data_IF_226080588340
#
_entry.id   IF_226080588340
#
_cell.length_a   1.000
_cell.length_b   1.000
_cell.length_c   1.000
_cell.angle_alpha   90.00
_cell.angle_beta   90.00
_cell.angle_gamma   90.00
#
_symmetry.space_group_name_H-M   'P 1'
#
loop_
_entity.id
_entity.type
_entity.pdbx_description
1 polymer ?
#
# COMPACT_ATOMS: atom_id res chain seq x y z
N UNK A 1 -26.18 -13.03 -18.83
CA UNK A 1 -24.80 -11.92 -18.14
C UNK A 1 -23.64 -12.41 -19.10
N UNK A 2 -23.10 -11.49 -19.63
CA UNK A 2 -21.96 -12.51 -20.43
C UNK A 2 -20.60 -12.88 -19.66
N UNK A 3 -20.62 -13.99 -19.37
CA UNK A 3 -19.06 -14.49 -18.78
C UNK A 3 -17.98 -14.38 -19.33
N UNK A 4 -17.68 -13.65 -20.55
CA UNK A 4 -16.76 -12.89 -21.12
C UNK A 4 -15.46 -11.89 -20.44
N UNK A 5 -16.87 -11.00 -20.03
CA UNK A 5 -16.36 -9.95 -18.88
C UNK A 5 -15.79 -10.19 -17.83
N UNK A 6 -15.86 -11.62 -16.94
CA UNK A 6 -14.73 -12.07 -16.20
C UNK A 6 -13.20 -11.89 -16.95
N UNK A 7 -13.16 -12.14 -18.14
CA UNK A 7 -11.75 -12.79 -18.82
C UNK A 7 -10.96 -11.52 -18.92
N UNK A 8 -11.74 -9.68 -18.64
CA UNK A 8 -10.57 -8.96 -18.15
C UNK A 8 -10.36 -8.74 -17.17
N UNK A 9 -10.98 -9.47 -16.25
CA UNK A 9 -10.25 -8.76 -14.45
C UNK A 9 -9.66 -10.58 -14.27
N UNK A 10 -8.92 -11.00 -15.45
CA UNK A 10 -8.02 -12.55 -14.98
C UNK A 10 -6.98 -12.12 -14.10
N UNK A 11 -6.88 -10.88 -13.67
CA UNK A 11 -5.51 -10.39 -12.62
C UNK A 11 -6.10 -10.76 -11.30
N UNK A 12 -7.54 -10.06 -10.98
CA UNK A 12 -7.75 -10.35 -9.90
C UNK A 12 -8.72 -11.48 -9.58
N UNK A 13 -9.16 -12.36 -10.49
CA UNK A 13 -9.35 -13.83 -10.42
C UNK A 13 -8.24 -14.82 -10.24
N UNK A 14 -7.31 -14.32 -11.02
CA UNK A 14 -5.96 -15.20 -10.52
C UNK A 14 -5.21 -15.29 -9.14
N UNK A 15 -5.26 -13.51 -8.50
CA UNK A 15 -5.00 -13.52 -7.36
C UNK A 15 -5.96 -14.08 -5.92
N UNK A 16 -7.35 -13.75 -6.56
CA UNK A 16 -8.45 -14.75 -5.56
C UNK A 16 -8.08 -15.99 -5.70
N UNK A 17 -7.66 -16.91 -6.58
CA UNK A 17 -7.47 -18.45 -6.93
C UNK A 17 -6.37 -18.49 -5.71
N UNK A 18 -5.19 -17.87 -5.78
CA UNK A 18 -4.14 -17.73 -4.86
C UNK A 18 -4.33 -17.97 -3.34
N UNK A 19 -5.69 -16.44 -3.05
CA UNK A 19 -5.57 -16.49 -1.89
C UNK A 19 -6.88 -17.87 -1.56
N UNK A 20 -7.47 -18.53 -2.20
CA UNK A 20 -8.44 -19.58 -1.87
C UNK A 20 -7.44 -21.04 -1.63
N UNK A 21 -6.47 -20.89 -2.58
CA UNK A 21 -5.17 -21.97 -2.33
C UNK A 21 -4.52 -22.24 -1.17
N UNK A 22 -3.79 -20.82 -0.96
CA UNK A 22 -3.24 -20.63 0.49
C UNK A 22 -4.43 -20.95 1.67
N UNK A 23 -5.36 -20.83 1.57
CA UNK A 23 -6.27 -21.16 2.56
C UNK A 23 -7.08 -22.07 3.10
N UNK A 24 -7.16 -22.98 1.83
CA UNK A 24 -7.65 -23.96 2.02
C UNK A 24 -6.34 -24.90 2.31
N UNK A 25 -4.60 -24.60 1.63
CA UNK A 25 -3.88 -25.48 1.99
C UNK A 25 -3.46 -25.04 3.93
N UNK A 26 -3.76 -24.26 4.23
CA UNK A 26 -3.42 -23.56 5.70
C UNK A 26 -4.54 -24.16 6.68
N UNK A 27 -6.08 -24.27 6.47
CA UNK A 27 -7.14 -24.91 6.94
C UNK A 27 -7.11 -26.23 6.96
N UNK A 28 -6.27 -27.31 6.09
CA UNK A 28 -5.71 -28.67 6.08
C UNK A 28 -4.75 -29.20 6.61
N UNK A 29 -3.82 -27.90 6.88
CA UNK A 29 -2.47 -28.08 7.73
C UNK A 29 -3.10 -28.48 9.39
N UNK A 30 -2.66 -29.56 9.54
CA UNK A 30 -3.10 -30.00 11.00
C UNK A 30 -2.51 -29.34 12.24
N UNK A 31 -3.25 -28.50 12.88
CA UNK A 31 -2.23 -27.87 14.14
C UNK A 31 -1.23 -28.53 14.73
N UNK A 32 -0.93 -29.25 15.27
CA UNK A 32 0.14 -30.11 15.96
C UNK A 32 0.82 -30.05 14.88
N UNK A 33 1.18 -30.39 13.78
CA UNK A 33 2.47 -30.70 12.93
C UNK A 33 2.92 -29.55 12.14
N UNK A 34 2.24 -28.31 12.28
CA UNK A 34 2.48 -26.59 12.31
C UNK A 34 3.85 -26.59 12.16
N UNK A 35 4.64 -26.81 13.52
CA UNK A 35 5.91 -26.95 14.14
C UNK A 35 6.72 -28.01 13.20
N UNK A 36 6.27 -28.83 12.66
CA UNK A 36 7.28 -29.55 11.76
C UNK A 36 7.59 -28.82 10.48
N UNK A 37 9.04 -29.15 10.67
CA UNK A 37 10.12 -28.45 9.88
C UNK A 37 9.67 -28.39 8.36
N UNK A 38 9.31 -29.60 7.98
CA UNK A 38 8.64 -29.54 6.75
C UNK A 38 7.50 -29.06 6.17
N UNK A 39 6.09 -28.89 7.31
CA UNK A 39 5.07 -28.12 7.02
C UNK A 39 5.64 -27.06 7.38
N UNK A 40 6.45 -26.26 8.30
CA UNK A 40 6.75 -25.05 8.32
C UNK A 40 7.25 -24.41 6.86
N UNK A 41 8.54 -25.15 5.95
CA UNK A 41 8.90 -24.86 5.00
C UNK A 41 7.78 -25.07 3.68
N UNK A 42 6.64 -25.89 3.77
CA UNK A 42 5.87 -25.91 2.66
C UNK A 42 4.82 -24.48 2.63
N UNK A 43 4.30 -24.05 3.73
CA UNK A 43 3.37 -22.68 4.26
C UNK A 43 4.03 -21.62 3.98
N UNK A 44 5.08 -21.93 4.01
CA UNK A 44 6.43 -20.57 3.82
C UNK A 44 7.06 -20.42 2.50
N UNK A 45 7.00 -21.78 1.45
CA UNK A 45 7.31 -21.42 0.26
C UNK A 45 5.89 -21.82 -0.70
N UNK A 46 5.14 -21.72 -0.81
CA UNK A 46 3.71 -21.95 -1.34
C UNK A 46 2.96 -20.94 -1.40
N UNK A 47 2.95 -19.86 -0.46
CA UNK A 47 2.48 -18.47 -1.04
C UNK A 47 3.66 -17.77 -1.93
N UNK A 48 4.90 -17.84 -1.71
CA UNK A 48 5.42 -17.38 -2.94
C UNK A 48 6.01 -17.93 -3.91
N UNK A 49 5.64 -19.11 -4.30
CA UNK A 49 5.69 -20.07 -5.33
C UNK A 49 4.00 -19.22 -6.36
N UNK A 50 3.27 -19.40 -5.22
CA UNK A 50 2.27 -19.23 -6.21
C UNK A 50 1.91 -17.30 -6.52
N UNK A 51 2.74 -16.82 -5.85
CA UNK A 51 2.69 -15.30 -6.03
C UNK A 51 3.64 -14.97 -7.63
N UNK A 52 4.72 -15.83 -7.28
CA UNK A 52 5.41 -15.90 -8.79
C UNK A 52 4.83 -16.19 -9.89
N UNK A 53 4.06 -17.37 -9.58
CA UNK A 53 3.58 -18.00 -10.66
C UNK A 53 2.22 -17.01 -11.57
N UNK A 54 1.51 -16.59 -10.47
CA UNK A 54 0.55 -15.38 -10.92
C UNK A 54 1.37 -14.03 -11.30
N UNK A 55 2.66 -13.72 -10.86
CA UNK A 55 2.97 -12.61 -11.67
C UNK A 55 3.36 -12.87 -12.97
N UNK A 56 4.08 -14.53 -13.20
CA UNK A 56 4.53 -14.33 -14.17
C UNK A 56 3.30 -14.65 -15.81
N UNK A 57 2.12 -15.07 -15.17
CA UNK A 57 0.96 -14.98 -16.17
C UNK A 57 0.60 -13.90 -16.59
N UNK A 58 0.26 -12.69 -15.39
CA UNK A 58 0.02 -11.76 -16.14
C UNK A 58 1.01 -10.87 -15.58
N UNK A 59 1.98 -10.75 -16.73
CA UNK A 59 3.44 -10.15 -16.87
C UNK A 59 3.20 -9.03 -18.28
N UNK A 60 2.35 -10.40 -19.08
CA UNK A 60 1.81 -9.42 -20.26
C UNK A 60 0.95 -8.94 -20.55
N UNK A 61 0.58 -7.84 -21.06
CA UNK A 61 -0.83 -7.08 -20.99
C UNK A 61 -1.50 -7.32 -22.12
N UNK A 62 -2.67 -6.98 -22.12
CA UNK A 62 -3.47 -7.43 -23.12
C UNK A 62 -3.60 -6.17 -23.72
N UNK A 63 -3.78 -6.64 -25.39
CA UNK A 63 -3.73 -5.28 -26.39
C UNK A 63 -4.61 -4.59 -26.17
N UNK A 64 -4.94 -3.35 -26.24
CA UNK A 64 -5.75 -2.51 -25.81
C UNK A 64 -6.48 -2.32 -24.39
N UNK A 65 -7.55 -1.15 -24.59
CA UNK A 65 -8.19 -1.40 -23.03
C UNK A 65 -9.70 -1.32 -23.35
N UNK A 66 -10.41 -1.72 -21.93
CA UNK A 66 -11.07 -2.68 -22.61
C UNK A 66 -12.39 -2.35 -21.06
N UNK A 67 -13.49 -2.28 -21.04
CA UNK A 67 -14.83 -2.19 -19.46
C UNK A 67 -15.52 -2.86 -19.71
N UNK A 68 -15.84 -3.87 -18.53
CA UNK A 68 -16.57 -4.65 -18.08
C UNK A 68 -17.60 -4.13 -17.34
N UNK A 69 -18.72 -4.91 -17.14
CA UNK A 69 -19.91 -4.84 -15.63
C UNK A 69 -20.59 -3.32 -16.16
N UNK A 70 -20.89 -3.04 -17.04
CA UNK A 70 -21.52 -1.71 -17.69
C UNK A 70 -20.28 -0.01 -17.57
N UNK A 71 -19.06 -0.45 -17.50
CA UNK A 71 -18.37 0.87 -16.80
C UNK A 71 -17.83 0.57 -15.89
N UNK A 72 -18.12 -0.19 -14.96
CA UNK A 72 -17.78 0.06 -13.24
C UNK A 72 -16.33 -0.87 -13.43
N UNK A 73 -15.71 -1.55 -14.19
CA UNK A 73 -14.22 -2.01 -14.49
C UNK A 73 -13.58 -1.63 -15.74
N UNK A 74 -12.58 -1.20 -15.42
CA UNK A 74 -12.02 -0.70 -16.30
C UNK A 74 -10.15 -1.79 -16.75
N UNK A 75 -10.18 -1.76 -17.84
CA UNK A 75 -8.57 -2.24 -17.92
C UNK A 75 -7.96 -1.24 -18.90
N UNK A 76 -6.88 -1.39 -18.42
CA UNK A 76 -5.67 -0.60 -19.47
C UNK A 76 -4.52 -1.61 -19.33
N UNK A 77 -3.54 -1.49 -20.11
CA UNK A 77 -2.33 -2.16 -20.32
C UNK A 77 -1.36 -1.28 -19.28
N UNK A 78 -1.43 -0.12 -18.67
CA UNK A 78 -0.54 0.61 -17.81
C UNK A 78 -0.31 0.04 -16.56
N UNK A 79 -2.09 -0.48 -16.40
CA UNK A 79 -2.51 -1.24 -15.28
C UNK A 79 -1.98 -2.29 -14.46
N UNK A 80 -1.80 -3.04 -15.82
CA UNK A 80 -1.02 -4.50 -15.52
C UNK A 80 0.31 -4.43 -15.29
N UNK A 81 0.99 -3.15 -15.41
CA UNK A 81 2.34 -2.61 -15.26
C UNK A 81 2.69 -2.65 -14.12
N UNK A 82 1.73 -1.36 -13.12
CA UNK A 82 1.62 -1.13 -12.03
C UNK A 82 1.80 -2.40 -11.29
N UNK A 83 0.09 -3.23 -11.54
CA UNK A 83 0.05 -4.44 -10.49
C UNK A 83 1.19 -5.10 -10.71
N UNK A 84 1.97 -5.88 -11.75
CA UNK A 84 3.42 -6.36 -11.85
C UNK A 84 4.30 -5.87 -10.73
N UNK A 85 4.54 -4.58 -10.65
CA UNK A 85 5.06 -3.43 -9.82
C UNK A 85 4.91 -4.32 -8.54
N UNK A 86 3.60 -3.89 -8.31
CA UNK A 86 3.28 -4.30 -6.89
C UNK A 86 3.67 -5.35 -6.45
N UNK A 87 3.25 -6.80 -7.47
CA UNK A 87 3.41 -8.09 -7.05
C UNK A 87 5.17 -8.10 -7.03
N UNK A 88 5.90 -8.04 -7.60
CA UNK A 88 7.46 -8.18 -7.17
C UNK A 88 7.55 -7.49 -6.11
N UNK A 89 7.36 -6.34 -5.26
CA UNK A 89 7.22 -5.57 -4.24
C UNK A 89 6.84 -6.84 -3.05
N UNK A 90 5.67 -7.30 -3.32
CA UNK A 90 4.90 -8.02 -2.63
C UNK A 90 5.71 -9.48 -2.17
N UNK A 91 6.33 -10.25 -3.24
CA UNK A 91 7.12 -11.01 -3.19
C UNK A 91 8.32 -10.38 -2.54
N UNK A 92 9.14 -9.64 -2.22
CA UNK A 92 9.89 -9.24 -1.94
C UNK A 92 9.83 -9.15 -0.38
N UNK A 93 8.70 -8.71 -0.12
CA UNK A 93 8.04 -8.63 1.64
C UNK A 93 8.15 -9.94 1.80
N UNK A 94 7.26 -10.96 1.06
CA UNK A 94 7.01 -12.59 1.39
C UNK A 94 8.30 -13.26 1.89
N UNK A 95 9.74 -12.55 0.72
CA UNK A 95 11.05 -13.14 1.19
C UNK A 95 11.09 -12.71 2.95
N UNK A 96 11.43 -11.38 3.11
CA UNK A 96 11.42 -10.39 4.16
C UNK A 96 10.58 -11.10 5.02
N UNK A 97 9.57 -11.76 5.26
CA UNK A 97 8.63 -12.60 6.11
C UNK A 97 9.09 -13.54 6.27
N UNK A 98 9.40 -14.76 5.75
CA UNK A 98 9.96 -15.66 5.90
C UNK A 98 11.02 -16.10 7.12
N UNK A 99 11.66 -15.06 7.09
CA UNK A 99 12.48 -15.85 8.54
C UNK A 99 11.58 -14.78 9.84
N UNK A 100 10.80 -13.45 9.57
CA UNK A 100 10.19 -13.29 10.80
C UNK A 100 8.94 -14.50 11.47
N UNK A 101 8.44 -14.49 10.46
CA UNK A 101 7.64 -16.09 10.62
C UNK A 101 7.93 -17.86 11.15
N UNK A 102 9.01 -17.43 11.12
CA UNK A 102 9.65 -18.85 12.07
C UNK A 102 9.29 -18.26 13.58
N UNK A 103 9.61 -17.19 13.87
CA UNK A 103 9.66 -16.99 15.59
C UNK A 103 8.23 -17.64 16.27
N UNK A 104 8.55 -18.11 16.91
CA UNK A 104 7.01 -18.75 17.90
C UNK A 104 5.75 -18.39 18.10
N UNK A 105 5.84 -16.55 17.94
CA UNK A 105 4.58 -15.98 18.61
C UNK A 105 4.09 -15.91 17.17
N UNK A 106 4.60 -15.95 15.82
CA UNK A 106 3.71 -15.53 14.90
C UNK A 106 4.11 -16.84 13.66
N UNK A 107 4.95 -18.26 14.07
CA UNK A 107 4.80 -19.80 13.34
C UNK A 107 3.36 -20.04 13.02
N UNK A 108 2.41 -19.43 13.95
CA UNK A 108 1.23 -20.26 13.88
C UNK A 108 0.16 -19.28 13.10
N UNK A 109 0.71 -18.44 12.96
CA UNK A 109 -0.69 -17.55 12.49
C UNK A 109 0.40 -16.97 10.72
N UNK A 110 1.19 -17.54 10.00
CA UNK A 110 1.75 -17.99 9.29
C UNK A 110 0.51 -17.78 7.80
N UNK A 111 -0.32 -18.70 7.25
CA UNK A 111 -1.47 -18.68 7.05
C UNK A 111 -2.47 -17.59 6.92
N UNK A 112 -2.38 -16.54 7.76
CA UNK A 112 -3.18 -15.53 7.93
C UNK A 112 -2.36 -14.80 7.45
N UNK A 113 -1.15 -13.97 7.86
CA UNK A 113 -0.40 -12.97 7.48
C UNK A 113 -0.30 -12.93 5.59
N UNK A 114 0.07 -13.95 5.27
CA UNK A 114 -0.08 -14.08 3.53
C UNK A 114 -1.72 -13.98 3.17
N UNK A 115 -2.48 -14.61 3.91
CA UNK A 115 -3.63 -14.16 3.43
C UNK A 115 -4.62 -13.00 3.78
N UNK A 116 -3.64 -12.42 4.85
CA UNK A 116 -4.17 -10.59 4.71
C UNK A 116 -3.46 -9.97 3.59
N UNK A 117 -2.37 -9.95 3.77
CA UNK A 117 -1.48 -9.40 2.88
C UNK A 117 -1.66 -9.45 1.47
N UNK A 118 -2.82 -10.60 0.97
CA UNK A 118 -2.87 -11.11 -0.68
C UNK A 118 -4.23 -10.20 -0.55
N UNK A 119 -5.29 -10.04 0.84
CA UNK A 119 -6.48 -9.56 0.42
C UNK A 119 -6.07 -7.84 0.21
N UNK A 120 -5.32 -7.48 1.00
CA UNK A 120 -5.05 -6.12 0.64
C UNK A 120 -4.29 -5.93 -0.59
N UNK A 121 -3.54 -6.97 -1.49
CA UNK A 121 -3.08 -6.14 -2.53
C UNK A 121 -4.59 -6.48 -3.82
N UNK A 122 -5.52 -7.37 -3.35
CA UNK A 122 -6.77 -7.63 -4.15
C UNK A 122 -7.56 -6.20 -4.01
N UNK A 123 -7.90 -5.38 -2.72
CA UNK A 123 -7.93 -4.41 -2.76
C UNK A 123 -7.60 -3.25 -3.73
N UNK A 124 -6.51 -3.39 -3.77
CA UNK A 124 -5.20 -2.08 -4.49
C UNK A 124 -5.93 -2.68 -5.84
N UNK A 125 -5.58 -3.79 -6.31
CA UNK A 125 -6.39 -3.86 -7.37
C UNK A 125 -7.45 -3.34 -8.04
N UNK A 126 -8.27 -3.96 -7.26
CA UNK A 126 -9.81 -3.45 -7.32
C UNK A 126 -9.90 -1.29 -7.61
N UNK A 127 -8.90 -1.37 -6.51
CA UNK A 127 -8.48 0.27 -6.93
C UNK A 127 -8.23 0.91 -8.35
N UNK A 128 -7.14 0.39 -8.55
CA UNK A 128 -6.50 0.72 -9.64
C UNK A 128 -7.16 0.75 -11.12
N UNK A 129 -8.25 -0.61 -10.98
CA UNK A 129 -9.04 -1.38 -11.97
C UNK A 129 -10.66 -0.74 -12.08
N UNK A 130 -10.88 0.51 -10.95
CA UNK A 130 -12.17 1.25 -10.80
C UNK A 130 -12.43 1.78 -12.14
N UNK A 131 -13.15 2.29 -12.47
CA UNK A 131 -14.00 3.03 -13.78
C UNK A 131 -15.50 3.99 -12.86
N UNK A 132 -15.38 3.31 -11.86
CA UNK A 132 -16.67 3.85 -10.99
C UNK A 132 -16.12 3.57 -9.63
N UNK A 133 -16.85 5.29 -8.36
CA UNK A 133 -16.08 5.32 -7.26
C UNK A 133 -16.86 4.35 -6.89
N UNK A 134 -17.58 3.68 -6.52
CA UNK A 134 -18.25 2.57 -5.47
C UNK A 134 -17.41 0.95 -5.57
N UNK A 135 -16.70 1.01 -7.10
CA UNK A 135 -15.43 -0.25 -6.85
C UNK A 135 -14.55 0.68 -6.40
N UNK A 136 -14.13 1.90 -6.57
CA UNK A 136 -12.65 2.08 -6.05
C UNK A 136 -12.92 2.21 -4.52
N UNK A 137 -13.80 2.70 -3.84
CA UNK A 137 -14.28 2.57 -2.38
C UNK A 137 -14.51 1.33 -1.79
N UNK A 138 -14.81 0.01 -2.43
CA UNK A 138 -14.65 -1.40 -1.93
C UNK A 138 -13.19 -1.68 -2.27
N UNK A 139 -12.58 -1.43 -3.33
CA UNK A 139 -11.26 -1.68 -2.99
C UNK A 139 -10.32 -1.20 -1.66
N UNK A 140 -10.97 0.47 -2.24
CA UNK A 140 -9.67 1.10 -1.00
C UNK A 140 -10.21 0.29 0.37
N UNK A 141 -11.41 -0.09 0.95
CA UNK A 141 -11.61 -0.54 2.38
C UNK A 141 -11.35 -2.07 2.69
N UNK A 142 -11.38 -3.01 0.87
CA UNK A 142 -10.88 -4.17 1.08
C UNK A 142 -9.35 -4.41 1.22
N UNK A 143 -8.50 -2.70 1.00
CA UNK A 143 -7.40 -3.09 1.29
C UNK A 143 -6.63 -2.70 2.59
N UNK A 144 -7.97 -1.60 3.03
CA UNK A 144 -7.45 -0.88 4.45
C UNK A 144 -7.57 -1.48 5.63
N UNK A 145 -9.22 -2.36 5.76
CA UNK A 145 -9.23 -3.53 6.83
C UNK A 145 -8.32 -4.54 7.42
N UNK A 146 -7.88 -5.27 6.18
CA UNK A 146 -6.92 -6.60 6.65
C UNK A 146 -5.63 -5.95 7.23
N UNK A 147 -4.90 -4.51 6.41
CA UNK A 147 -3.86 -4.24 6.49
C UNK A 147 -3.76 -3.56 8.29
N UNK A 148 -4.84 -3.12 8.94
CA UNK A 148 -5.26 -3.23 10.07
C UNK A 148 -4.72 -4.23 11.29
N UNK A 149 -5.29 -5.20 10.73
CA UNK A 149 -5.03 -6.75 10.96
C UNK A 149 -3.52 -7.32 11.19
N UNK A 150 -3.01 -6.82 10.43
CA UNK A 150 -1.63 -6.93 9.95
C UNK A 150 -0.70 -5.51 11.00
N UNK A 151 -0.78 -5.08 10.87
CA UNK A 151 -0.39 -3.28 11.83
C UNK A 151 -0.20 -3.93 13.40
N UNK A 152 -1.83 -4.72 13.36
CA UNK A 152 -1.44 -5.14 15.27
C UNK A 152 -0.85 -6.96 15.20
N UNK A 153 -0.70 -7.43 14.03
CA UNK A 153 -0.03 -8.53 14.34
C UNK A 153 0.45 -8.98 15.23
N UNK A 154 1.52 -8.78 15.86
CA UNK A 154 1.75 -9.04 16.96
C UNK A 154 0.93 -8.47 18.04
N UNK A 155 0.11 -9.01 18.09
CA UNK A 155 -1.44 -8.72 19.42
C UNK A 155 -0.48 -8.71 20.76
N UNK A 156 0.24 -9.30 20.92
CA UNK A 156 0.87 -9.35 22.34
C UNK A 156 1.91 -8.53 22.79
N UNK A 157 2.02 -7.59 21.81
CA UNK A 157 3.25 -6.72 21.70
C UNK A 157 1.95 -4.95 22.10
N UNK A 158 2.38 -4.43 23.24
CA UNK A 158 1.82 -3.50 23.30
C UNK A 158 1.77 -2.24 22.45
N UNK A 159 2.91 -2.11 21.68
CA UNK A 159 3.24 -1.08 20.80
C UNK A 159 2.28 -1.45 19.44
N UNK A 160 2.25 -2.45 18.82
CA UNK A 160 1.76 -3.45 17.94
C UNK A 160 0.03 -3.42 17.60
N UNK A 161 -0.67 -3.93 19.29
CA UNK A 161 -1.82 -3.41 19.08
C UNK A 161 -2.31 -1.74 18.98
N UNK A 162 -1.64 -1.56 20.21
CA UNK A 162 -1.99 0.00 19.66
C UNK A 162 -1.56 0.60 18.56
N UNK A 163 -0.39 0.34 17.51
CA UNK A 163 -0.63 1.03 16.14
C UNK A 163 -1.81 0.69 15.46
N UNK A 164 -2.21 -0.55 15.56
CA UNK A 164 -3.28 -1.02 14.79
C UNK A 164 -4.17 -0.33 14.97
N UNK A 165 -4.69 -0.15 16.64
CA UNK A 165 -5.97 1.00 16.69
C UNK A 165 -5.81 2.13 16.82
N UNK A 166 -4.39 2.62 16.17
CA UNK A 166 -4.24 4.19 15.97
C UNK A 166 -4.86 4.09 13.91
N UNK A 167 -4.26 3.04 13.06
CA UNK A 167 -4.19 2.91 12.27
C UNK A 167 -5.99 2.77 11.79
N UNK A 168 -6.52 1.81 12.19
CA UNK A 168 -7.86 1.74 11.97
C UNK A 168 -9.41 2.88 12.14
N UNK A 169 -8.74 3.42 13.51
CA UNK A 169 -9.69 4.75 13.72
C UNK A 169 -9.80 5.86 12.80
N UNK A 170 -8.12 6.04 12.27
CA UNK A 170 -7.99 7.21 11.67
C UNK A 170 -8.04 6.27 10.40
N UNK A 171 -8.05 5.23 9.63
CA UNK A 171 -8.65 5.17 8.61
C UNK A 171 -10.12 4.94 8.44
N UNK A 172 -10.81 4.51 9.55
CA UNK A 172 -11.87 4.72 9.52
C UNK A 172 -12.40 6.13 9.08
N UNK A 173 -12.32 6.84 9.62
CA UNK A 173 -12.78 8.43 9.67
C UNK A 173 -12.35 9.20 8.41
N UNK A 174 -11.11 8.75 7.64
CA UNK A 174 -10.80 9.41 6.70
C UNK A 174 -11.30 8.60 5.61
N UNK A 175 -11.90 7.18 5.60
CA UNK A 175 -12.67 6.91 4.68
C UNK A 175 -14.36 7.19 4.74
N UNK A 176 -14.68 7.51 6.06
CA UNK A 176 -15.72 8.21 6.28
C UNK A 176 -16.15 9.44 5.50
N UNK A 177 -14.92 10.52 6.34
CA UNK A 177 -15.05 11.87 4.94
C UNK A 177 -14.88 11.56 3.33
N UNK A 178 -13.98 10.74 2.63
CA UNK A 178 -14.19 10.35 1.52
C UNK A 178 -15.65 10.34 1.14
N UNK A 179 -16.07 8.85 1.74
CA UNK A 179 -17.52 8.81 1.44
C UNK A 179 -18.66 9.91 1.46
N UNK A 180 -18.30 11.16 2.26
CA UNK A 180 -18.88 12.03 2.29
C UNK A 180 -18.48 12.78 0.91
N UNK A 181 -17.59 13.07 0.84
CA UNK A 181 -17.40 13.51 -0.14
C UNK A 181 -17.84 13.28 -1.86
N UNK A 182 -17.96 11.90 -1.54
CA UNK A 182 -18.82 11.18 -2.94
C UNK A 182 -20.10 11.55 -3.30
N UNK A 183 -20.38 11.23 -1.71
CA UNK A 183 -21.76 11.58 -1.84
C UNK A 183 -22.21 13.47 -2.49
N UNK A 184 -21.65 14.41 -1.87
CA UNK A 184 -21.47 15.43 -2.25
C UNK A 184 -21.25 15.01 -3.95
N UNK A 185 -20.55 14.64 -4.76
CA UNK A 185 -20.08 14.35 -6.38
C UNK A 185 -21.59 13.93 -6.72
N UNK A 186 -21.88 12.86 -5.90
CA UNK A 186 -23.48 12.26 -6.79
C UNK A 186 -24.45 13.17 -6.73
N UNK A 187 -24.60 13.78 -5.47
CA UNK A 187 -25.90 15.16 -5.49
C UNK A 187 -25.58 16.06 -6.22
N UNK A 188 -24.41 16.27 -6.99
CA UNK A 188 -24.18 17.51 -8.32
C UNK A 188 -24.43 16.96 -9.40
N UNK A 189 -23.82 15.66 -9.59
CA UNK A 189 -23.14 15.26 -10.90
C UNK A 189 -24.31 13.88 -11.27
N UNK A 190 -25.33 13.41 -10.63
CA UNK A 190 -26.21 12.19 -10.65
C UNK A 190 -25.50 10.94 -11.17
N UNK A 191 -24.12 10.76 -11.16
CA UNK A 191 -23.64 9.76 -11.65
C UNK A 191 -22.32 9.72 -10.73
N UNK A 192 -21.14 8.50 -10.68
CA UNK A 192 -20.14 7.79 -10.48
C UNK A 192 -19.42 7.76 -11.57
N UNK A 193 -19.61 7.42 -12.47
CA UNK A 193 -18.80 6.70 -13.36
C UNK A 193 -17.73 7.73 -13.86
N UNK A 194 -16.74 6.66 -13.64
CA UNK A 194 -15.38 8.06 -14.25
C UNK A 194 -15.27 8.45 -15.26
N UNK A 195 -15.92 7.91 -16.30
CA UNK A 195 -16.24 8.62 -18.12
C UNK A 195 -17.49 9.65 -17.81
N UNK A 196 -18.31 9.64 -16.88
CA UNK A 196 -19.35 10.73 -17.32
C UNK A 196 -19.26 11.64 -16.48
N UNK A 197 -18.24 11.56 -15.45
CA UNK A 197 -18.24 12.81 -14.41
C UNK A 197 -17.63 14.32 -15.07
N UNK A 198 -16.41 13.74 -15.79
CA UNK A 198 -15.88 15.28 -16.35
C UNK A 198 -17.30 16.04 -17.28
N UNK A 199 -17.89 15.48 -18.20
CA UNK A 199 -19.33 15.91 -18.55
C UNK A 199 -19.86 17.04 -17.76
N UNK A 200 -20.21 16.90 -16.17
CA UNK A 200 -20.82 17.04 -14.77
C UNK A 200 -20.31 18.28 -14.28
N UNK A 201 -19.20 17.84 -14.17
CA UNK A 201 -17.85 18.82 -13.13
C UNK A 201 -17.63 20.23 -13.65
N UNK A 202 -18.45 21.30 -12.87
CA UNK A 202 -18.36 22.73 -13.81
C UNK A 202 -17.67 23.77 -12.48
N UNK A 203 -17.01 23.25 -11.44
CA UNK A 203 -16.37 23.68 -10.32
C UNK A 203 -16.86 24.14 -9.59
N UNK A 204 -18.43 23.78 -9.39
CA UNK A 204 -19.31 24.48 -8.45
C UNK A 204 -18.69 24.32 -6.66
N UNK A 205 -19.33 25.51 -5.60
CA UNK A 205 -18.49 25.05 -4.74
C UNK A 205 -18.93 23.99 -4.12
N UNK A 206 -19.63 23.32 -4.46
CA UNK A 206 -20.11 22.06 -4.14
C UNK A 206 -19.29 20.65 -4.20
N UNK A 207 -18.58 21.08 -5.73
CA UNK A 207 -18.03 20.36 -6.21
C UNK A 207 -16.50 20.16 -5.86
N UNK A 208 -15.84 21.39 -4.96
CA UNK A 208 -14.78 21.77 -4.76
C UNK A 208 -14.87 21.42 -3.70
N UNK A 209 -15.34 21.38 -2.66
CA UNK A 209 -15.73 20.92 -1.13
C UNK A 209 -15.63 19.26 -1.25
N UNK A 210 -16.67 18.55 -2.49
CA UNK A 210 -16.72 17.38 -2.69
C UNK A 210 -15.09 17.08 -2.93
N UNK A 211 -14.39 17.76 -3.48
CA UNK A 211 -12.92 17.52 -3.80
C UNK A 211 -12.07 17.10 -2.26
N UNK A 212 -12.22 18.43 -1.39
CA UNK A 212 -11.76 18.60 -0.85
C UNK A 212 -11.98 17.33 -0.08
N UNK A 213 -12.92 16.69 0.70
CA UNK A 213 -13.37 15.60 1.38
C UNK A 213 -12.98 14.32 0.55
N UNK A 214 -13.12 14.33 -0.84
CA UNK A 214 -12.41 13.13 -1.36
C UNK A 214 -10.64 13.15 -1.17
N UNK A 215 -10.06 14.22 -1.43
CA UNK A 215 -8.71 14.53 -1.15
C UNK A 215 -7.81 14.04 0.19
N UNK A 216 -9.08 14.61 1.50
CA UNK A 216 -8.65 14.23 2.76
C UNK A 216 -8.38 12.66 2.46
N UNK A 217 -9.62 11.75 2.22
CA UNK A 217 -9.44 10.41 2.71
C UNK A 217 -7.72 9.84 1.75
N UNK A 218 -7.94 10.35 0.22
CA UNK A 218 -6.45 10.08 -0.39
C UNK A 218 -5.36 10.65 0.44
N UNK A 219 -5.24 11.82 0.51
CA UNK A 219 -4.34 12.48 1.55
C UNK A 219 -3.76 11.44 3.07
N UNK A 220 -5.01 11.19 3.75
CA UNK A 220 -4.78 9.87 4.69
C UNK A 220 -3.68 8.59 3.74
N UNK A 221 -4.18 7.81 3.05
CA UNK A 221 -3.57 7.17 2.20
C UNK A 221 -2.40 6.91 1.78
N UNK A 222 -1.70 8.31 1.76
CA UNK A 222 -0.44 8.61 1.02
C UNK A 222 0.03 8.95 2.43
N UNK A 223 -0.37 9.35 3.17
CA UNK A 223 0.26 10.32 4.59
C UNK A 223 1.04 11.43 4.11
N UNK A 224 0.21 12.22 3.35
CA UNK A 224 0.46 13.54 3.24
C UNK A 224 0.09 14.87 4.25
N UNK A 225 0.86 15.65 4.43
CA UNK A 225 0.35 16.84 5.35
C UNK A 225 -1.04 17.49 5.11
N UNK A 226 -1.65 17.98 5.90
CA UNK A 226 -1.98 17.58 7.65
C UNK A 226 -1.92 16.18 7.65
N UNK A 227 -2.60 15.25 6.78
CA UNK A 227 -3.43 14.02 6.98
C UNK A 227 -2.02 13.00 7.37
N UNK A 228 -0.65 12.96 7.78
CA UNK A 228 0.19 12.43 7.77
C UNK A 228 0.39 11.90 9.79
N UNK A 229 -0.17 12.36 10.26
CA UNK A 229 -0.06 12.00 12.00
C UNK A 229 0.53 10.40 12.46
N UNK A 230 -0.78 9.84 11.92
CA UNK A 230 -1.07 8.20 12.43
C UNK A 230 0.48 7.71 11.96
N UNK A 231 1.24 7.92 10.61
CA UNK A 231 2.38 7.29 10.09
C UNK A 231 3.23 6.64 10.79
N UNK A 232 4.09 7.93 11.89
CA UNK A 232 5.15 7.47 12.96
C UNK A 232 5.20 6.55 13.66
N UNK A 233 3.60 6.81 14.41
CA UNK A 233 3.12 5.78 15.53
C UNK A 233 2.94 4.17 15.09
N UNK A 234 2.07 4.19 13.64
CA UNK A 234 2.27 2.95 12.89
C UNK A 234 3.49 1.93 12.70
N UNK A 235 4.29 3.23 11.98
CA UNK A 235 5.68 2.37 11.30
C UNK A 235 6.40 2.12 12.70
N UNK A 236 6.80 2.54 13.64
CA UNK A 236 7.12 2.66 14.80
C UNK A 236 6.42 0.81 15.27
N UNK A 237 5.38 0.75 15.80
CA UNK A 237 4.71 -0.14 16.58
C UNK A 237 4.29 -1.35 15.70
N UNK A 238 4.12 -1.40 13.71
CA UNK A 238 3.72 -2.58 13.24
C UNK A 238 4.96 -3.30 12.65
N UNK A 239 5.10 -4.61 12.63
CA UNK A 239 5.89 -5.35 12.67
C UNK A 239 7.06 -5.10 11.32
N UNK A 240 8.23 -5.42 11.41
CA UNK A 240 8.88 -4.08 10.48
C UNK A 240 8.71 -4.54 8.59
N UNK A 241 8.15 -6.06 8.60
CA UNK A 241 7.80 -6.23 7.38
C UNK A 241 6.24 -5.56 6.83
N UNK A 242 5.57 -5.50 7.84
CA UNK A 242 4.57 -5.22 7.73
C UNK A 242 4.30 -3.74 7.25
N UNK A 243 5.79 -2.79 7.69
CA UNK A 243 5.80 -1.21 7.86
C UNK A 243 6.39 -1.30 6.15
N UNK A 244 7.30 -2.49 5.48
CA UNK A 244 7.90 -1.94 4.40
C UNK A 244 6.60 -2.46 3.34
N UNK A 245 5.32 -3.40 3.99
CA UNK A 245 4.69 -3.59 2.53
C UNK A 245 3.96 -2.40 2.56
N UNK A 246 3.24 -1.79 3.94
CA UNK A 246 2.47 -0.21 3.98
C UNK A 246 2.69 0.95 3.35
N UNK A 247 4.61 0.92 3.42
CA UNK A 247 5.56 1.95 3.18
C UNK A 247 5.42 2.40 1.71
N UNK A 248 5.29 1.12 0.98
CA UNK A 248 5.73 0.87 -0.68
C UNK A 248 4.51 0.65 -1.59
N UNK A 249 3.78 -0.55 -0.72
CA UNK A 249 2.95 -1.08 -1.93
C UNK A 249 1.82 -0.30 -1.47
N UNK A 250 1.50 -0.04 -0.40
CA UNK A 250 0.16 0.92 0.02
C UNK A 250 0.12 1.86 -0.57
N UNK A 251 1.33 2.59 -0.39
CA UNK A 251 1.10 4.04 -1.01
C UNK A 251 1.50 4.18 -2.79
N UNK A 252 2.57 3.30 -2.99
CA UNK A 252 2.28 3.32 -4.64
C UNK A 252 1.32 2.96 -5.15
N UNK A 253 0.42 1.98 -4.92
CA UNK A 253 -1.22 1.74 -5.46
C UNK A 253 -1.85 3.12 -5.50
N UNK A 254 -1.75 3.77 -4.42
CA UNK A 254 -2.84 5.05 -3.95
C UNK A 254 -2.69 6.09 -4.63
N UNK A 255 -0.84 6.43 -5.22
CA UNK A 255 -0.66 7.57 -5.66
C UNK A 255 -0.71 7.26 -7.18
N UNK A 256 -0.89 5.88 -7.97
CA UNK A 256 -1.41 6.05 -9.24
C UNK A 256 -2.84 6.17 -9.27
N UNK A 257 -3.50 5.70 -8.48
CA UNK A 257 -5.06 5.42 -8.48
C UNK A 257 -5.54 6.97 -7.96
N UNK A 258 -4.61 7.63 -7.08
CA UNK A 258 -5.00 9.24 -6.98
C UNK A 258 -4.71 9.85 -8.60
N UNK A 259 -3.72 9.67 -9.02
CA UNK A 259 -3.31 10.38 -10.24
C UNK A 259 -4.41 10.24 -11.48
N UNK A 260 -5.05 8.89 -11.34
CA UNK A 260 -5.78 8.68 -12.42
C UNK A 260 -7.44 9.25 -12.15
N UNK A 261 -7.94 9.41 -10.91
CA UNK A 261 -8.94 10.06 -10.85
C UNK A 261 -8.67 11.67 -10.62
N UNK A 262 -7.67 12.00 -10.93
CA UNK A 262 -7.06 13.33 -11.03
C UNK A 262 -7.76 13.72 -12.61
N UNK A 263 -6.66 13.09 -13.45
CA UNK A 263 -6.54 13.13 -14.83
C UNK A 263 -8.19 13.08 -15.33
N UNK A 264 -8.68 11.54 -14.85
CA UNK A 264 -10.17 10.94 -15.46
C UNK A 264 -10.94 12.20 -15.12
N UNK A 265 -11.76 12.50 -13.75
CA UNK A 265 -12.39 12.48 -13.18
C UNK A 265 -12.31 14.08 -12.67
N UNK A 266 -11.25 14.54 -12.12
CA UNK A 266 -11.40 16.06 -11.99
C UNK A 266 -10.34 16.60 -13.02
N UNK A 267 -10.21 16.15 -14.11
CA UNK A 267 -9.68 17.21 -15.06
C UNK A 267 -10.46 18.57 -15.49
N UNK A 268 -11.21 18.78 -15.10
CA UNK A 268 -11.81 19.97 -15.77
C UNK A 268 -11.90 20.90 -14.52
N UNK A 269 -11.63 20.73 -12.99
CA UNK A 269 -10.61 21.21 -11.93
C UNK A 269 -9.48 21.70 -11.81
N UNK A 270 -8.47 21.38 -12.94
CA UNK A 270 -6.72 21.35 -12.99
C UNK A 270 -6.56 22.50 -11.67
N UNK A 271 -6.97 23.79 -12.40
CA UNK A 271 -6.23 24.62 -11.64
C UNK A 271 -6.37 24.88 -10.24
N UNK A 272 -7.83 24.59 -9.52
CA UNK A 272 -8.01 24.24 -8.04
C UNK A 272 -6.93 22.88 -7.57
N UNK A 273 -7.12 21.98 -7.87
CA UNK A 273 -6.39 20.63 -7.69
C UNK A 273 -5.03 20.71 -7.85
N UNK A 274 -4.76 21.53 -8.84
CA UNK A 274 -3.03 22.08 -8.50
C UNK A 274 -2.24 22.43 -7.38
N UNK A 275 -3.14 23.69 -7.77
CA UNK A 275 -2.78 24.70 -6.03
C UNK A 275 -2.97 24.19 -4.43
N UNK A 276 -4.17 23.13 -4.42
CA UNK A 276 -4.04 22.53 -3.03
C UNK A 276 -2.91 21.56 -2.87
N UNK A 277 -2.32 20.76 -3.96
CA UNK A 277 -1.51 20.05 -3.95
C UNK A 277 -0.02 20.25 -4.30
N UNK A 278 -0.05 21.71 -4.59
CA UNK A 278 1.48 22.30 -4.34
C UNK A 278 1.69 22.96 -2.87
N UNK A 279 0.44 23.74 -2.40
CA UNK A 279 1.08 23.55 -1.26
C UNK A 279 1.00 22.24 0.09
N UNK A 280 0.03 21.44 0.07
CA UNK A 280 0.30 19.82 0.45
C UNK A 280 1.83 19.26 0.23
N UNK A 281 2.30 19.43 -1.13
CA UNK A 281 3.44 19.35 -1.12
C UNK A 281 4.91 19.49 -0.90
N UNK A 282 4.91 21.30 -0.38
CA UNK A 282 5.60 21.98 -0.15
C UNK A 282 5.75 21.40 1.41
N UNK A 283 4.96 21.39 2.03
CA UNK A 283 4.21 21.35 3.33
C UNK A 283 4.74 19.66 3.94
N UNK A 284 4.49 19.02 3.01
CA UNK A 284 4.67 17.57 3.56
C UNK A 284 6.60 17.26 3.22
N UNK A 285 6.80 17.68 2.21
CA UNK A 285 8.42 17.85 1.92
C UNK A 285 8.96 18.21 3.01
N UNK A 286 8.87 19.41 3.45
CA UNK A 286 9.51 20.46 4.60
C UNK A 286 9.47 20.01 5.92
N UNK A 287 8.03 19.80 6.37
CA UNK A 287 7.73 19.24 7.15
C UNK A 287 8.57 18.09 8.03
N UNK A 288 8.17 16.88 7.07
CA UNK A 288 8.69 15.58 7.00
C UNK A 288 10.06 15.16 7.31
N UNK A 289 10.84 16.14 6.46
CA UNK A 289 12.55 16.29 6.61
C UNK A 289 12.81 17.26 7.86
N UNK A 290 12.28 18.09 8.51
CA UNK A 290 12.17 18.67 9.51
C UNK A 290 12.24 17.97 10.74
N UNK A 291 10.83 17.02 10.76
CA UNK A 291 10.80 16.04 11.82
C UNK A 291 11.66 14.48 12.11
N UNK A 292 12.23 14.49 10.80
CA UNK A 292 12.73 13.52 10.72
C UNK A 292 14.24 13.27 11.40
N UNK A 293 14.87 15.02 11.32
CA UNK A 293 16.57 14.95 12.10
C UNK A 293 16.08 14.93 13.27
N UNK A 294 15.22 15.27 14.00
CA UNK A 294 14.60 14.70 15.49
C UNK A 294 14.86 13.55 15.64
N UNK A 295 14.69 12.26 14.68
CA UNK A 295 14.18 10.72 15.47
C UNK A 295 15.72 10.35 15.73
N UNK A 296 15.37 9.75 16.74
CA UNK A 296 16.27 8.19 16.86
C UNK A 296 16.05 6.96 16.55
N UNK A 297 14.24 6.36 16.72
CA UNK A 297 14.27 5.54 16.08
C UNK A 297 14.32 5.20 14.62
N UNK A 298 14.72 4.31 14.11
CA UNK A 298 15.40 4.13 12.61
C UNK A 298 13.81 3.95 12.18
N UNK A 299 12.88 3.15 12.54
CA UNK A 299 11.42 3.05 11.83
C UNK A 299 10.70 4.11 11.86
N UNK A 300 10.70 5.09 13.05
CA UNK A 300 10.25 6.64 13.00
C UNK A 300 10.74 7.63 12.25
N UNK A 301 12.12 7.09 11.43
CA UNK A 301 12.87 8.14 10.89
C UNK A 301 12.18 7.72 9.38
N UNK A 302 12.24 6.20 9.29
CA UNK A 302 11.70 6.08 7.61
C UNK A 302 10.21 6.05 7.62
N UNK A 303 9.23 6.14 8.64
CA UNK A 303 7.94 7.22 8.50
C UNK A 303 8.15 8.59 8.01
N UNK A 304 8.97 9.44 8.52
CA UNK A 304 8.88 11.04 8.18
C UNK A 304 9.74 10.79 6.42
N UNK A 305 10.60 10.11 6.14
CA UNK A 305 11.38 9.68 4.78
C UNK A 305 9.70 9.49 4.21
N UNK A 306 9.19 8.25 4.60
CA UNK A 306 7.89 7.69 3.24
C UNK A 306 7.15 9.26 3.35
N UNK A 307 7.04 10.16 4.33
CA UNK A 307 6.06 11.11 4.25
C UNK A 307 6.56 12.42 2.82
N UNK A 308 8.27 12.40 2.68
CA UNK A 308 8.96 13.38 2.32
C UNK A 308 8.07 12.81 1.10
N UNK A 309 9.08 11.44 0.60
CA UNK A 309 8.47 10.93 -0.48
C UNK A 309 7.68 10.64 -1.07
N UNK A 310 6.10 10.73 -0.67
CA UNK A 310 4.58 10.63 -0.79
C UNK A 310 4.88 12.56 -1.32
N UNK A 311 5.45 13.27 -0.90
CA UNK A 311 5.62 14.61 -1.50
C UNK A 311 6.71 14.51 -2.85
N UNK A 312 7.40 13.98 -3.04
CA UNK A 312 8.00 14.01 -4.22
C UNK A 312 7.42 13.23 -5.32
N UNK A 313 6.24 12.46 -4.87
CA UNK A 313 5.62 11.23 -6.10
C UNK A 313 4.45 12.69 -6.20
N UNK A 314 4.01 13.39 -5.39
CA UNK A 314 3.11 14.41 -5.49
C UNK A 314 3.47 15.21 -6.91
N UNK A 315 4.42 15.49 -7.13
CA UNK A 315 5.64 16.39 -8.22
C UNK A 315 5.09 15.84 -9.59
N UNK A 316 5.14 14.59 -10.06
CA UNK A 316 4.69 13.54 -10.84
C UNK A 316 2.89 13.64 -11.20
N UNK A 317 2.41 13.91 -9.82
CA UNK A 317 0.54 14.10 -9.96
C UNK A 317 0.33 15.43 -10.41
N UNK A 318 1.09 16.47 -10.25
CA UNK A 318 0.75 17.93 -10.13
C UNK A 318 1.13 18.22 -11.59
N UNK A 319 1.91 17.44 -12.22
CA UNK A 319 2.25 18.41 -13.50
C UNK A 319 0.90 17.52 -14.40
N UNK A 320 -0.02 17.17 -14.25
CA UNK A 320 -1.23 16.53 -14.61
C UNK A 320 -1.29 15.65 -16.07
N UNK A 321 -0.20 15.03 -16.43
CA UNK A 321 0.50 15.04 -17.76
C UNK A 321 0.38 13.72 -18.20
N UNK A 322 0.98 13.26 -19.42
CA UNK A 322 1.28 11.60 -19.61
C UNK A 322 2.84 11.91 -19.30
N UNK A 323 3.45 12.57 -19.40
CA UNK A 323 4.77 12.59 -18.67
C UNK A 323 5.44 12.63 -17.12
N UNK A 324 4.12 13.14 -16.48
CA UNK A 324 3.94 13.51 -14.94
C UNK A 324 3.63 11.69 -14.32
N UNK A 325 2.63 10.96 -15.32
CA UNK A 325 2.39 9.75 -14.98
C UNK A 325 3.43 8.64 -15.30
N UNK A 326 4.09 8.58 -16.04
CA UNK A 326 5.70 7.80 -16.64
C UNK A 326 6.54 8.86 -15.76
N UNK A 327 6.44 9.67 -15.05
CA UNK A 327 7.51 9.64 -13.95
C UNK A 327 6.92 9.51 -12.48
N UNK A 328 5.96 9.37 -12.27
CA UNK A 328 5.14 8.91 -11.29
C UNK A 328 5.90 7.20 -10.70
N UNK A 329 5.30 6.67 -12.21
CA UNK A 329 5.77 4.95 -12.20
C UNK A 329 7.02 4.64 -11.79
N UNK A 330 8.05 5.45 -12.88
CA UNK A 330 9.20 5.26 -12.92
C UNK A 330 9.68 5.51 -10.99
N UNK A 331 9.32 6.84 -10.38
CA UNK A 331 9.54 7.13 -9.06
C UNK A 331 9.13 6.18 -7.97
N UNK A 332 8.15 5.80 -8.38
CA UNK A 332 7.53 4.45 -7.28
C UNK A 332 8.28 3.21 -7.26
N UNK A 333 8.76 3.21 -8.64
CA UNK A 333 9.28 1.67 -8.92
C UNK A 333 10.93 2.30 -8.08
N UNK A 334 11.68 3.22 -8.42
CA UNK A 334 12.39 3.34 -7.54
C UNK A 334 12.99 3.18 -6.16
N UNK A 335 12.02 4.24 -5.70
CA UNK A 335 11.23 4.20 -4.30
C UNK A 335 11.03 2.71 -3.49
N UNK A 336 10.29 1.72 -4.64
CA UNK A 336 10.15 0.73 -4.13
C UNK A 336 11.18 0.01 -3.54
N UNK A 337 12.54 -0.46 -4.51
CA UNK A 337 13.43 -1.31 -4.64
C UNK A 337 14.75 -0.85 -3.38
N UNK A 338 14.51 0.40 -3.57
CA UNK A 338 15.34 1.56 -2.82
C UNK A 338 14.70 1.25 -0.92
N UNK A 339 13.16 1.05 -0.55
CA UNK A 339 12.83 1.41 0.68
C UNK A 339 12.85 -0.21 1.08
N UNK A 340 12.66 -0.94 0.00
CA UNK A 340 12.15 -2.40 0.85
C UNK A 340 13.53 -3.20 0.98
N UNK A 341 14.45 -2.53 0.22
CA UNK A 341 16.05 -2.85 0.46
C UNK A 341 16.52 -2.43 1.79
N UNK A 342 16.43 -1.10 2.11
CA UNK A 342 16.42 -0.46 4.19
C UNK A 342 15.74 -1.23 4.47
N UNK A 343 14.51 -1.55 4.56
CA UNK A 343 13.20 -2.53 5.18
C UNK A 343 13.84 -4.04 5.57
N UNK A 344 14.11 -4.43 4.45
CA UNK A 344 15.06 -5.79 4.30
C UNK A 344 16.42 -5.50 5.43
N UNK A 345 17.43 -5.17 6.01
CA UNK A 345 18.52 -4.02 6.49
C UNK A 345 17.95 -4.65 8.04
N UNK A 346 16.72 -3.31 8.47
CA UNK A 346 16.05 -2.97 9.56
C UNK A 346 15.33 -4.87 10.09
N UNK A 347 15.12 -5.35 9.25
CA UNK A 347 14.38 -6.50 9.32
C UNK A 347 15.25 -7.11 9.96
N UNK A 348 16.48 -7.62 9.13
CA UNK A 348 17.23 -8.43 9.45
C UNK A 348 18.15 -8.02 10.57
N UNK A 349 18.65 -7.07 11.16
CA UNK A 349 19.41 -6.88 12.60
C UNK A 349 18.15 -6.89 13.40
N UNK A 350 16.81 -6.49 13.29
CA UNK A 350 15.69 -6.31 14.13
C UNK A 350 15.94 -7.50 14.97
N UNK A 351 15.58 -9.39 14.00
CA UNK A 351 15.92 -10.10 14.31
C UNK A 351 16.64 -10.91 14.91
N UNK A 352 17.77 -10.31 14.73
CA UNK A 352 19.02 -10.90 15.16
C UNK A 352 19.43 -9.93 16.56
N UNK A 353 19.21 -8.76 16.80
CA UNK A 353 19.86 -7.94 17.80
C UNK A 353 18.67 -7.66 18.47
N UNK A 354 17.40 -7.19 17.77
CA UNK A 354 15.91 -6.49 18.79
C UNK A 354 16.77 -4.76 18.82
N UNK A 355 17.26 -4.56 17.88
CA UNK A 355 18.04 -3.16 18.08
C UNK A 355 17.27 -2.17 17.07
N UNK A 356 16.67 -1.08 17.21
CA UNK A 356 16.10 -0.01 16.36
C UNK A 356 16.29 1.63 16.51
N UNK A 357 17.57 1.79 17.71
CA UNK A 357 17.95 3.16 17.72
C UNK A 357 19.00 3.40 17.01
N UNK A 358 19.42 4.43 15.92
CA UNK A 358 20.57 5.05 15.43
C UNK A 358 21.86 5.09 16.07
N UNK A 359 21.66 5.01 17.52
CA UNK A 359 22.69 4.82 17.97
C UNK A 359 23.62 3.46 18.16
N UNK A 360 22.80 2.37 18.59
CA UNK A 360 22.29 0.89 18.35
C UNK A 360 23.41 0.94 16.72
N UNK A 361 22.84 1.46 15.93
CA UNK A 361 23.05 0.70 14.73
C UNK A 361 24.66 1.36 14.19
N UNK A 362 24.93 2.63 14.81
CA UNK A 362 26.12 3.52 14.44
C UNK A 362 27.22 1.98 15.47
N UNK A 363 27.09 1.81 16.77
CA UNK A 363 27.58 0.42 16.93
C UNK A 363 27.87 -0.84 16.30
N UNK A 364 26.85 -1.38 15.61
CA UNK A 364 26.83 -2.43 14.74
C UNK A 364 28.05 -1.74 13.59
N UNK A 365 27.65 -0.56 13.58
CA UNK A 365 28.43 -0.06 11.75
C UNK A 365 30.03 -0.29 12.63
N UNK A 366 30.89 -0.12 13.33
CA UNK A 366 32.07 0.55 13.78
C UNK A 366 32.46 -1.14 14.32
N UNK A 367 31.94 -2.06 15.14
CA UNK A 367 31.65 -3.53 15.22
C UNK A 367 32.43 -4.22 14.17
N UNK A 368 31.56 -4.30 13.33
CA UNK A 368 31.80 -5.04 12.02
C UNK A 368 33.38 -4.17 10.43
N UNK A 369 33.20 -2.82 11.17
CA UNK A 369 34.49 -2.57 10.67
C UNK A 369 35.65 -2.75 10.89
N UNK A 370 35.69 -2.91 12.56
CA UNK A 370 37.01 -3.50 13.34
C UNK A 370 37.35 -5.12 14.26
N UNK A 371 35.63 -5.74 14.22
CA UNK A 371 35.67 -7.02 14.67
C UNK A 371 35.83 -8.41 14.03
N UNK A 372 36.72 -8.65 13.70
CA UNK A 372 36.45 -10.16 13.59
C UNK A 372 37.08 -10.57 15.05
N UNK A 373 37.24 -9.78 15.54
CA UNK A 373 37.48 -10.27 17.38
C UNK A 373 36.47 -9.64 18.40
N UNK A 374 35.97 -10.35 19.32
CA UNK A 374 35.21 -9.33 20.13
C UNK A 374 33.40 -9.22 19.91
N UNK A 375 33.23 -10.68 20.13
CA UNK A 375 31.76 -11.05 21.06
C UNK A 375 31.52 -9.83 21.84
N UNK A 376 31.04 -9.07 21.99
CA UNK A 376 30.21 -8.31 23.50
C UNK A 376 30.49 -6.57 23.03
N UNK A 377 28.98 -6.34 23.23
CA UNK A 377 28.11 -4.92 23.02
C UNK A 377 26.85 -5.36 23.62
#
# INVERSE_FOLDING_TARGET
>A
MDYSQFLYMKEELSLVAVILIIFLADLFMNPDKRNNMNNARFATILPIVLMVIHTIINLVPAAGSAEAFGGMYQYAPMQTIIKAVLNIGTIIVFFMAAEWLKLEDTSIKRGEFYIMTLSTLLGMYLMISAGHFLMFFIGLETASIPMAALVAFDKYRHHSAEAGAKYILTALFSSALLLFGLSMIYGSCGTLYFNDLPAHIDGNMLQIMAFVFFFTGMGFKLSLVPFHLWTADVYEGAPSVVTAYLSVISKGSAAFVLLTVLIKVFAPMIADWQEVLYWVTIASITLANLFAIRQQNLKRLMAFSSISQAGYIMLGVIGGTADGMSSLVYYVLVYAVANLGVFAVITIVALRSHKFTLEEYACLLYISGRCRRLVEC
#
